data_IF_671746018052
#
_entry.id   IF_671746018052
#
_cell.length_a   1.000
_cell.length_b   1.000
_cell.length_c   1.000
_cell.angle_alpha   90.00
_cell.angle_beta   90.00
_cell.angle_gamma   90.00
#
_symmetry.space_group_name_H-M   'P 1'
#
loop_
_entity.id
_entity.type
_entity.pdbx_description
1 polymer ?
#
# COMPACT_ATOMS: atom_id res chain seq x y z
N UNK A 1 -26.48 3.40 -58.28
CA UNK A 1 -26.75 2.94 -57.57
C UNK A 1 -25.56 1.96 -57.01
N UNK A 2 -24.88 2.62 -56.38
CA UNK A 2 -23.78 2.39 -55.23
C UNK A 2 -23.00 3.87 -55.46
N UNK A 3 -23.31 4.33 -53.87
CA UNK A 3 -22.28 5.17 -53.45
C UNK A 3 -23.41 5.64 -51.78
N UNK A 4 -23.53 4.99 -50.97
CA UNK A 4 -23.51 5.26 -49.63
C UNK A 4 -23.36 4.06 -48.39
N UNK A 5 -22.17 3.87 -48.79
CA UNK A 5 -21.50 3.07 -47.14
C UNK A 5 -20.33 3.84 -46.97
N UNK A 6 -20.04 4.62 -46.93
CA UNK A 6 -18.33 5.11 -46.54
C UNK A 6 -18.10 6.34 -45.65
N UNK A 7 -19.41 6.36 -44.81
CA UNK A 7 -19.46 7.81 -43.49
C UNK A 7 -19.93 7.46 -41.67
N UNK A 8 -19.59 6.63 -41.49
CA UNK A 8 -20.32 5.65 -40.65
C UNK A 8 -19.17 5.15 -39.53
N UNK A 9 -18.04 4.94 -39.90
CA UNK A 9 -16.58 4.34 -39.44
C UNK A 9 -15.87 5.14 -38.66
N UNK A 10 -15.83 6.85 -38.61
CA UNK A 10 -15.18 7.63 -37.86
C UNK A 10 -15.12 8.57 -36.89
N UNK A 11 -16.33 7.80 -36.47
CA UNK A 11 -16.75 8.78 -35.39
C UNK A 11 -16.63 7.90 -33.62
N UNK A 12 -15.78 7.00 -33.53
CA UNK A 12 -16.00 5.91 -32.27
C UNK A 12 -14.55 5.76 -31.79
N UNK A 13 -13.42 6.72 -32.12
CA UNK A 13 -11.90 7.05 -31.79
C UNK A 13 -11.58 7.71 -31.27
N UNK A 14 -12.97 9.28 -30.78
CA UNK A 14 -12.11 10.25 -29.65
C UNK A 14 -12.47 10.54 -28.46
N UNK A 15 -12.83 9.36 -27.78
CA UNK A 15 -12.43 9.30 -26.24
C UNK A 15 -11.12 9.01 -25.29
N UNK A 16 -10.94 7.77 -26.16
CA UNK A 16 -9.94 6.60 -25.64
C UNK A 16 -8.14 7.74 -25.69
N UNK A 17 -7.98 8.47 -26.73
CA UNK A 17 -7.07 9.16 -26.89
C UNK A 17 -6.50 10.43 -25.92
N UNK A 18 -7.85 11.23 -25.75
CA UNK A 18 -7.72 12.16 -24.57
C UNK A 18 -7.79 12.08 -23.12
N UNK A 19 -8.05 10.91 -22.72
CA UNK A 19 -7.23 10.47 -21.38
C UNK A 19 -6.00 10.07 -20.73
N UNK A 20 -5.12 9.12 -22.32
CA UNK A 20 -3.89 8.81 -22.18
C UNK A 20 -3.29 10.05 -22.69
N UNK A 21 -3.21 11.34 -23.19
CA UNK A 21 -2.53 12.59 -23.28
C UNK A 21 -2.37 13.18 -21.96
N UNK A 22 -3.14 13.30 -21.25
CA UNK A 22 -3.42 14.13 -19.98
C UNK A 22 -2.52 13.87 -18.95
N UNK A 23 -2.08 12.92 -18.94
CA UNK A 23 -0.94 12.93 -17.79
C UNK A 23 0.57 13.06 -18.45
N UNK A 24 0.89 12.41 -19.52
CA UNK A 24 3.03 13.62 -19.72
C UNK A 24 2.53 14.57 -19.99
N UNK A 25 1.41 15.50 -19.82
CA UNK A 25 1.08 16.95 -20.22
C UNK A 25 1.27 17.56 -18.81
N UNK A 26 0.96 16.83 -17.61
CA UNK A 26 0.95 17.26 -16.34
C UNK A 26 2.74 17.29 -15.82
N UNK A 27 2.85 16.22 -15.83
CA UNK A 27 4.43 15.51 -15.77
C UNK A 27 5.39 16.90 -16.15
N UNK A 28 5.25 16.77 -17.83
CA UNK A 28 6.01 18.02 -18.30
C UNK A 28 5.56 19.44 -17.88
N UNK A 29 4.86 19.72 -17.94
CA UNK A 29 3.80 21.02 -17.25
C UNK A 29 5.24 21.24 -15.84
N UNK A 30 5.08 20.82 -14.61
CA UNK A 30 5.80 20.40 -13.48
C UNK A 30 7.55 20.69 -13.63
N UNK A 31 7.86 19.70 -14.84
CA UNK A 31 9.40 20.17 -15.32
C UNK A 31 9.67 21.21 -15.91
N UNK A 32 8.49 21.68 -16.90
CA UNK A 32 8.97 23.01 -16.91
C UNK A 32 8.32 24.33 -15.97
N UNK A 33 7.95 24.00 -14.72
CA UNK A 33 7.71 24.97 -13.52
C UNK A 33 9.34 24.62 -12.49
N UNK A 34 9.99 23.58 -12.74
CA UNK A 34 10.93 23.65 -12.13
C UNK A 34 12.16 23.78 -12.93
N UNK A 35 12.25 24.20 -14.40
CA UNK A 35 12.80 24.79 -15.00
C UNK A 35 13.11 26.17 -14.94
N UNK A 36 11.48 26.83 -14.49
CA UNK A 36 11.85 28.04 -14.43
C UNK A 36 11.83 28.79 -13.61
N UNK A 37 11.08 28.28 -12.32
CA UNK A 37 11.36 28.07 -10.68
C UNK A 37 11.46 26.82 -9.89
N UNK A 38 13.29 26.84 -10.29
CA UNK A 38 14.04 25.74 -9.41
C UNK A 38 13.45 25.44 -8.20
N UNK A 39 13.22 26.60 -7.13
CA UNK A 39 12.93 26.38 -5.80
C UNK A 39 11.30 25.96 -5.83
N UNK A 40 10.78 26.18 -6.41
CA UNK A 40 9.18 25.47 -6.30
C UNK A 40 8.86 24.23 -6.06
N UNK A 41 8.97 24.45 -4.49
CA UNK A 41 8.31 23.43 -3.50
C UNK A 41 7.17 22.32 -3.75
N UNK A 42 6.67 22.56 -4.85
CA UNK A 42 4.86 21.77 -4.64
C UNK A 42 5.24 21.13 -5.90
N UNK A 43 5.74 21.92 -7.03
CA UNK A 43 6.40 20.81 -8.24
C UNK A 43 7.38 20.28 -7.78
N UNK A 44 8.41 20.05 -7.06
CA UNK A 44 9.45 19.43 -6.47
C UNK A 44 8.51 17.79 -5.42
N UNK A 45 7.50 18.28 -4.94
CA UNK A 45 6.81 17.18 -3.98
C UNK A 45 6.00 16.72 -5.13
N UNK A 46 5.54 17.02 -5.46
CA UNK A 46 4.63 16.14 -6.85
C UNK A 46 5.46 15.29 -7.75
N UNK A 47 6.76 15.76 -8.02
CA UNK A 47 7.88 14.99 -8.83
C UNK A 47 8.02 13.61 -8.13
N UNK A 48 8.39 14.35 -6.77
CA UNK A 48 8.84 13.10 -5.86
C UNK A 48 7.57 12.00 -5.56
N UNK A 49 6.83 12.77 -5.58
CA UNK A 49 5.47 11.57 -5.17
C UNK A 49 4.95 11.08 -6.29
N UNK A 50 4.95 11.49 -7.57
CA UNK A 50 5.02 10.93 -8.65
C UNK A 50 5.53 9.81 -9.58
N UNK A 51 7.21 10.30 -8.92
CA UNK A 51 7.94 9.10 -9.43
C UNK A 51 8.00 8.09 -8.41
N UNK A 52 7.74 8.33 -6.75
CA UNK A 52 7.87 7.29 -6.11
C UNK A 52 6.54 5.90 -6.46
N UNK A 53 5.27 7.17 -7.15
CA UNK A 53 4.26 5.90 -7.38
C UNK A 53 4.49 4.89 -8.87
N UNK A 54 5.66 5.62 -9.66
CA UNK A 54 6.23 4.64 -10.34
C UNK A 54 7.31 3.90 -10.18
N UNK A 55 7.64 3.34 -9.28
CA UNK A 55 8.92 2.81 -8.94
C UNK A 55 10.23 3.20 -9.31
N UNK A 56 10.35 4.47 -9.24
CA UNK A 56 11.66 5.39 -9.95
C UNK A 56 12.28 6.13 -9.18
N UNK A 57 12.22 5.04 -8.14
CA UNK A 57 13.29 5.40 -6.66
C UNK A 57 14.37 6.60 -7.09
N UNK A 58 15.09 5.91 -7.97
CA UNK A 58 16.25 6.95 -8.09
C UNK A 58 15.80 8.10 -8.22
N UNK A 59 15.12 8.26 -9.38
CA UNK A 59 14.65 9.75 -9.68
C UNK A 59 14.19 10.56 -8.47
N UNK A 60 13.19 9.88 -7.71
CA UNK A 60 12.64 10.69 -6.15
C UNK A 60 13.91 10.99 -5.48
N UNK A 61 14.96 9.86 -5.33
CA UNK A 61 15.75 10.31 -4.45
C UNK A 61 16.73 11.76 -4.98
N UNK A 62 16.64 11.81 -6.50
CA UNK A 62 17.26 12.85 -7.11
C UNK A 62 16.66 13.86 -6.71
N UNK A 63 15.25 14.21 -6.74
CA UNK A 63 14.54 15.56 -6.81
C UNK A 63 14.97 15.45 -5.16
N UNK A 64 14.46 14.50 -4.29
CA UNK A 64 14.46 15.17 -2.96
C UNK A 64 15.86 15.30 -2.68
N UNK A 65 16.85 15.16 -2.91
CA UNK A 65 17.87 15.53 -2.43
C UNK A 65 18.39 16.92 -3.07
N UNK A 66 17.48 17.30 -4.33
CA UNK A 66 17.55 18.75 -4.77
C UNK A 66 16.59 19.55 -3.89
N UNK A 67 15.82 18.90 -3.40
CA UNK A 67 14.84 19.92 -2.21
C UNK A 67 16.17 20.16 -0.70
N UNK A 68 16.18 19.33 -0.84
CA UNK A 68 17.45 19.48 0.61
C UNK A 68 18.78 20.86 -0.35
N UNK A 69 18.91 20.68 -1.17
CA UNK A 69 19.93 21.32 -1.45
C UNK A 69 19.45 22.93 -1.71
N UNK A 70 18.00 23.21 -1.81
CA UNK A 70 17.09 24.16 -1.79
C UNK A 70 17.18 24.72 -0.16
N UNK A 71 16.94 24.22 0.60
CA UNK A 71 16.74 23.50 1.85
C UNK A 71 17.84 24.38 2.78
N UNK A 72 18.63 23.99 2.35
CA UNK A 72 20.15 24.42 2.89
C UNK A 72 20.45 26.23 2.98
N UNK A 73 20.38 26.38 1.62
CA UNK A 73 20.18 27.96 0.79
C UNK A 73 19.47 28.41 1.56
N UNK A 74 17.95 28.40 1.48
CA UNK A 74 16.50 29.14 2.40
C UNK A 74 16.39 28.99 3.58
N UNK A 75 17.10 27.94 4.53
CA UNK A 75 17.14 27.48 5.87
C UNK A 75 15.75 27.33 5.98
N UNK A 76 14.40 26.34 4.95
CA UNK A 76 13.62 25.91 5.08
C UNK A 76 13.73 24.65 5.92
N UNK A 77 13.09 24.46 6.77
CA UNK A 77 12.88 23.17 8.10
C UNK A 77 11.97 22.35 7.01
N UNK A 78 10.85 23.13 7.03
CA UNK A 78 10.02 21.87 6.37
C UNK A 78 10.56 21.24 4.88
N UNK A 79 11.33 22.03 4.31
CA UNK A 79 11.83 21.18 2.37
C UNK A 79 12.86 20.22 3.11
N UNK A 80 13.42 19.92 4.20
CA UNK A 80 14.30 19.15 4.88
C UNK A 80 13.24 17.61 5.32
N UNK A 81 12.23 18.24 5.89
CA UNK A 81 11.35 17.16 6.11
C UNK A 81 10.55 16.20 5.18
N UNK A 82 10.46 17.12 3.94
CA UNK A 82 9.96 16.35 3.01
C UNK A 82 11.01 15.53 2.28
N UNK A 83 12.25 16.22 1.64
CA UNK A 83 13.42 15.59 1.49
C UNK A 83 14.02 14.01 2.20
N UNK A 84 13.78 14.15 3.43
CA UNK A 84 14.21 12.91 4.31
C UNK A 84 12.91 12.23 4.38
N UNK A 85 11.45 12.10 4.20
CA UNK A 85 10.54 11.58 4.04
C UNK A 85 10.47 10.76 2.52
N UNK A 86 10.64 11.55 1.87
CA UNK A 86 11.15 10.96 0.14
C UNK A 86 12.00 9.98 -0.19
N UNK A 87 13.36 10.20 0.30
CA UNK A 87 14.59 9.78 0.56
C UNK A 87 14.34 8.39 1.12
N UNK A 88 13.93 8.61 2.42
CA UNK A 88 13.47 7.12 3.40
C UNK A 88 12.68 6.12 2.64
N UNK A 89 11.95 6.78 2.05
CA UNK A 89 10.50 6.09 1.15
C UNK A 89 11.13 5.12 0.48
N UNK A 90 11.94 6.46 -0.41
CA UNK A 90 12.92 5.64 -2.00
C UNK A 90 13.72 4.55 -1.38
N UNK A 91 14.42 4.89 -0.56
CA UNK A 91 15.90 4.47 -0.19
C UNK A 91 14.83 2.93 0.69
N UNK A 92 13.99 2.47 0.98
CA UNK A 92 13.61 1.91 1.68
C UNK A 92 13.03 0.54 0.50
N UNK A 93 12.13 1.26 -0.84
CA UNK A 93 11.64 0.17 -1.81
C UNK A 93 12.84 -0.27 -2.81
N UNK A 94 14.00 0.51 -2.69
CA UNK A 94 15.22 0.29 -3.35
C UNK A 94 15.86 -0.75 -2.40
N UNK A 95 15.50 -1.04 -1.42
CA UNK A 95 16.53 -2.09 -0.65
C UNK A 95 17.69 -1.30 0.21
N UNK A 96 17.68 -0.27 0.04
CA UNK A 96 18.68 0.60 0.95
C UNK A 96 18.32 0.98 2.54
N UNK A 97 18.19 -0.24 3.10
CA UNK A 97 17.43 -0.22 4.61
C UNK A 97 18.13 0.85 5.65
N UNK A 98 19.48 0.97 5.93
CA UNK A 98 20.42 1.31 6.89
C UNK A 98 19.82 3.00 6.43
N UNK A 99 20.41 3.47 5.01
CA UNK A 99 20.21 5.05 4.61
C UNK A 99 18.54 5.16 5.25
N UNK A 100 17.54 4.39 4.66
CA UNK A 100 16.09 4.34 4.92
C UNK A 100 15.76 4.83 6.19
N UNK A 101 16.52 4.22 7.05
CA UNK A 101 16.33 4.16 8.50
C UNK A 101 16.61 5.65 8.80
N UNK A 102 17.76 6.14 8.42
CA UNK A 102 18.71 7.01 8.80
C UNK A 102 17.45 8.14 8.51
N UNK A 103 17.11 8.51 7.03
CA UNK A 103 16.32 9.47 6.81
C UNK A 103 15.14 9.61 7.72
N UNK A 104 14.61 7.98 7.76
CA UNK A 104 13.44 8.41 8.62
C UNK A 104 13.30 8.83 9.89
N UNK A 105 14.33 8.10 10.42
CA UNK A 105 14.04 8.77 11.99
C UNK A 105 14.98 10.85 11.59
N UNK A 106 15.50 11.27 11.30
CA UNK A 106 15.86 12.23 10.87
C UNK A 106 14.58 13.41 10.51
N UNK A 107 13.67 12.49 9.25
CA UNK A 107 12.30 12.82 9.55
C UNK A 107 11.48 13.15 11.03
N UNK A 108 11.40 11.94 11.47
CA UNK A 108 10.70 12.40 13.10
C UNK A 108 11.28 13.47 13.38
N UNK A 109 12.45 13.46 13.86
CA UNK A 109 13.08 14.34 14.68
C UNK A 109 12.62 16.10 14.45
N UNK A 110 12.62 16.43 12.77
CA UNK A 110 12.40 17.28 12.42
C UNK A 110 10.98 17.43 12.46
N UNK A 111 9.68 16.21 12.03
CA UNK A 111 8.38 16.59 12.46
C UNK A 111 8.14 17.16 13.59
N UNK A 112 8.70 16.49 14.60
CA UNK A 112 8.12 16.45 16.15
C UNK A 112 8.54 18.05 16.28
N UNK A 113 9.80 18.55 15.75
CA UNK A 113 10.04 20.01 16.40
C UNK A 113 9.66 21.13 15.65
N UNK A 114 8.87 20.46 14.58
CA UNK A 114 7.80 21.75 13.70
C UNK A 114 7.06 21.66 14.18
N UNK A 115 6.06 20.88 15.05
CA UNK A 115 4.92 20.48 15.51
C UNK A 115 4.24 20.23 14.52
N UNK A 116 4.33 19.97 13.21
CA UNK A 116 3.78 19.01 11.77
C UNK A 116 2.98 18.17 12.05
N UNK A 117 2.11 17.98 12.47
CA UNK A 117 1.25 16.37 12.89
C UNK A 117 0.56 16.19 11.31
N UNK A 118 0.62 16.73 9.95
CA UNK A 118 0.14 16.22 9.28
C UNK A 118 1.73 15.39 8.40
N UNK A 119 2.71 15.66 8.63
CA UNK A 119 3.80 14.81 8.06
C UNK A 119 3.71 13.97 9.30
N UNK A 120 4.12 14.19 10.60
CA UNK A 120 3.99 13.39 11.57
C UNK A 120 3.32 11.64 11.62
N UNK A 121 1.82 12.39 11.10
CA UNK A 121 1.48 11.10 10.53
C UNK A 121 2.05 10.04 9.74
N UNK A 122 2.34 10.82 8.10
CA UNK A 122 3.28 10.40 7.20
C UNK A 122 4.48 9.18 8.05
N UNK A 123 4.99 10.41 8.26
CA UNK A 123 6.22 9.64 8.76
C UNK A 123 5.99 8.47 9.86
N UNK A 124 4.71 8.39 10.17
CA UNK A 124 4.44 7.35 11.67
C UNK A 124 4.40 6.14 10.69
N UNK A 125 3.35 6.24 9.25
CA UNK A 125 3.22 5.43 8.52
C UNK A 125 4.53 4.26 7.82
N UNK A 126 5.08 5.77 7.62
CA UNK A 126 6.74 4.94 6.53
C UNK A 126 7.39 4.44 8.16
N UNK A 127 7.49 4.36 9.04
CA UNK A 127 7.86 3.31 10.14
C UNK A 127 7.37 2.66 10.43
N UNK A 128 6.57 2.73 10.88
CA UNK A 128 5.67 1.41 10.68
C UNK A 128 5.39 0.50 9.60
N UNK A 129 5.76 0.95 7.99
CA UNK A 129 5.82 -0.08 6.81
C UNK A 129 7.41 -0.74 7.27
N UNK A 130 8.37 0.41 7.51
CA UNK A 130 9.64 0.09 7.94
C UNK A 130 9.59 -1.02 9.02
N UNK A 131 9.19 -0.76 9.80
CA UNK A 131 9.76 -2.07 11.00
C UNK A 131 8.98 -3.29 10.35
N UNK A 132 7.49 -3.48 9.37
CA UNK A 132 7.40 -4.58 8.95
C UNK A 132 7.88 -5.12 8.33
N UNK A 133 8.15 -4.47 7.13
CA UNK A 133 8.78 -5.02 5.93
C UNK A 133 10.39 -5.48 6.36
N UNK A 134 11.21 -4.59 6.47
CA UNK A 134 12.64 -4.53 7.05
C UNK A 134 13.38 -5.30 8.81
N UNK A 135 12.39 -4.74 9.41
CA UNK A 135 12.95 -5.57 10.49
C UNK A 135 12.15 -6.93 11.44
N UNK A 136 10.98 -7.02 10.23
CA UNK A 136 9.92 -7.81 10.39
C UNK A 136 9.14 -7.81 12.00
N UNK A 137 9.46 -6.76 12.38
CA UNK A 137 8.70 -6.14 13.95
C UNK A 137 7.33 -5.94 13.81
N UNK A 138 6.33 -6.56 13.79
CA UNK A 138 4.81 -6.25 13.38
C UNK A 138 4.33 -5.40 14.61
N UNK A 139 4.98 -6.08 15.56
CA UNK A 139 4.43 -4.90 16.75
C UNK A 139 4.69 -3.86 17.07
N UNK A 140 6.00 -3.18 16.47
CA UNK A 140 6.97 -1.86 16.65
C UNK A 140 5.78 -1.19 15.72
N UNK A 141 5.71 -1.82 14.28
CA UNK A 141 4.87 -1.88 12.78
C UNK A 141 3.12 -0.79 13.45
N UNK A 142 2.70 -1.70 14.08
CA UNK A 142 1.32 -1.65 14.60
C UNK A 142 1.33 -0.09 15.89
N UNK A 143 2.38 -0.53 16.87
CA UNK A 143 2.49 1.34 17.87
C UNK A 143 3.14 1.95 16.91
N UNK A 144 3.45 2.67 16.02
CA UNK A 144 3.90 3.89 14.84
C UNK A 144 2.54 3.78 14.27
N UNK A 145 1.79 2.87 13.43
CA UNK A 145 0.90 3.29 12.65
C UNK A 145 -0.52 3.87 13.72
N UNK A 146 -0.85 3.32 14.86
CA UNK A 146 -1.68 3.34 16.32
C UNK A 146 -1.41 5.16 16.56
N UNK A 147 -0.16 5.41 16.30
CA UNK A 147 -0.15 6.67 16.61
C UNK A 147 -0.10 7.95 15.37
N UNK A 148 0.15 7.34 14.51
CA UNK A 148 -0.36 8.05 13.16
C UNK A 148 -1.53 8.03 12.97
N UNK A 149 -2.58 7.09 13.31
CA UNK A 149 -4.48 6.96 13.25
C UNK A 149 -5.01 7.91 14.58
N UNK A 150 -4.23 8.13 15.56
CA UNK A 150 -4.74 8.86 16.50
C UNK A 150 -4.45 10.09 16.51
N UNK A 151 -3.45 10.52 15.81
CA UNK A 151 -3.29 11.75 15.49
C UNK A 151 -4.08 12.41 14.27
N UNK A 152 -4.10 11.57 13.12
CA UNK A 152 -4.55 11.78 12.32
C UNK A 152 -6.48 12.44 12.51
N UNK A 153 -6.96 11.24 13.64
CA UNK A 153 -8.11 11.45 14.03
C UNK A 153 -8.45 12.78 14.64
N UNK A 154 -7.19 12.79 15.67
CA UNK A 154 -7.65 14.18 16.11
C UNK A 154 -7.52 15.37 15.84
N UNK A 155 -6.62 15.35 14.38
CA UNK A 155 -6.59 16.49 13.84
C UNK A 155 -7.64 16.75 12.37
N UNK A 156 -8.37 15.69 12.03
CA UNK A 156 -9.21 15.43 11.02
C UNK A 156 -8.72 15.44 9.59
N UNK A 157 -7.31 14.90 10.08
CA UNK A 157 -6.41 14.64 8.85
C UNK A 157 -7.03 12.99 7.85
N UNK A 158 -8.09 13.30 7.29
CA UNK A 158 -8.75 12.10 6.46
C UNK A 158 -7.76 11.66 5.56
N UNK A 159 -6.97 11.67 4.56
CA UNK A 159 -6.27 11.50 3.69
C UNK A 159 -5.03 10.56 4.25
N UNK A 160 -4.17 10.72 5.25
CA UNK A 160 -3.11 10.59 6.12
C UNK A 160 -3.46 9.14 6.94
N UNK A 161 -5.42 9.65 7.45
CA UNK A 161 -5.70 8.21 8.22
C UNK A 161 -6.45 7.41 7.21
N UNK A 162 -6.56 7.80 5.98
CA UNK A 162 -7.01 6.21 5.36
C UNK A 162 -6.03 5.33 4.99
N UNK A 163 -4.53 6.14 4.65
CA UNK A 163 -3.59 5.87 4.38
C UNK A 163 -2.99 4.91 5.35
N UNK A 164 -2.86 5.41 6.43
CA UNK A 164 -2.70 4.77 8.20
C UNK A 164 -3.45 3.35 8.06
N UNK A 165 -5.00 3.45 7.72
CA UNK A 165 -5.87 2.09 7.69
C UNK A 165 -4.79 1.02 6.76
N UNK A 166 -4.69 1.72 5.67
CA UNK A 166 -4.64 0.78 4.34
C UNK A 166 -3.11 0.00 5.16
N UNK A 167 -2.06 0.56 5.64
CA UNK A 167 -1.07 0.18 6.25
C UNK A 167 -1.06 -0.47 7.08
N UNK A 168 -2.49 -0.23 8.01
CA UNK A 168 -2.38 -1.79 9.12
C UNK A 168 -3.11 -2.68 8.88
N UNK A 169 -3.82 -2.35 7.51
CA UNK A 169 -4.46 -3.61 7.02
C UNK A 169 -3.92 -4.68 6.38
N UNK A 170 -2.55 -3.77 6.06
CA UNK A 170 -1.13 -4.64 5.73
C UNK A 170 -0.72 -5.15 6.24
N UNK A 171 -0.25 -4.71 7.43
CA UNK A 171 0.29 -5.58 8.33
C UNK A 171 -0.36 -6.58 9.34
N UNK A 172 -2.28 -6.62 9.48
CA UNK A 172 -3.29 -7.72 10.16
C UNK A 172 -2.98 -8.99 8.58
N UNK A 173 -2.87 -8.32 7.00
CA UNK A 173 -2.59 -9.16 6.27
C UNK A 173 -1.55 -10.37 6.16
N UNK A 174 -0.26 -9.70 6.59
CA UNK A 174 0.80 -10.33 6.79
C UNK A 174 1.08 -11.31 7.95
N UNK A 175 0.09 -10.71 8.42
CA UNK A 175 0.28 -11.43 9.85
C UNK A 175 -0.88 -12.90 9.85
N UNK A 176 -1.66 -12.80 8.51
CA UNK A 176 -2.40 -13.83 8.18
C UNK A 176 -3.91 -13.84 9.18
N UNK A 177 -4.16 -12.56 9.71
CA UNK A 177 -4.75 -12.17 10.71
C UNK A 177 -6.29 -11.63 9.91
N UNK A 178 -7.57 -12.11 9.76
CA UNK A 178 -8.42 -11.50 9.26
C UNK A 178 -9.11 -10.24 10.01
N UNK A 179 -8.77 -10.34 11.46
CA UNK A 179 -9.10 -8.83 11.62
C UNK A 179 -8.99 -7.38 11.13
N UNK A 180 -7.81 -7.49 10.29
CA UNK A 180 -7.29 -6.42 9.57
C UNK A 180 -8.63 -6.24 8.71
N UNK A 181 -9.41 -6.64 8.24
CA UNK A 181 -10.75 -6.15 7.34
C UNK A 181 -11.64 -5.04 7.71
N UNK A 182 -11.98 -4.74 8.77
CA UNK A 182 -12.66 -3.67 9.11
C UNK A 182 -11.60 -2.32 9.19
N UNK A 183 -10.66 -2.49 8.91
CA UNK A 183 -9.27 -1.30 8.46
C UNK A 183 -9.08 -0.84 6.75
N UNK A 184 -8.92 -2.56 6.70
CA UNK A 184 -9.43 -2.58 4.84
C UNK A 184 -11.01 -1.74 4.46
N UNK A 185 -11.66 -2.15 4.54
CA UNK A 185 -12.70 -1.68 4.34
C UNK A 185 -13.15 -0.12 4.82
N UNK A 186 -12.62 0.63 5.87
CA UNK A 186 -12.76 1.76 6.10
C UNK A 186 -11.61 2.36 5.29
N UNK A 187 -10.28 2.11 4.84
CA UNK A 187 -9.76 2.89 3.99
C UNK A 187 -10.08 2.91 2.64
N UNK A 188 -10.57 1.85 2.30
CA UNK A 188 -11.40 2.11 0.55
C UNK A 188 -12.33 3.23 0.70
N UNK A 189 -13.56 2.97 1.74
CA UNK A 189 -14.76 4.17 1.67
C UNK A 189 -14.36 5.42 1.70
N UNK A 190 -13.09 5.25 2.25
CA UNK A 190 -12.79 7.04 2.44
C UNK A 190 -12.21 7.08 1.66
N UNK A 191 -11.56 6.34 0.51
CA UNK A 191 -10.56 6.52 -0.30
C UNK A 191 -11.75 6.89 -1.47
N UNK A 192 -12.94 6.45 -1.52
CA UNK A 192 -14.19 6.91 -2.39
C UNK A 192 -14.46 8.18 -2.24
N UNK A 193 -14.83 8.24 -0.74
CA UNK A 193 -14.93 9.81 -0.09
C UNK A 193 -14.34 10.89 -1.22
N UNK A 194 -12.75 10.18 -0.45
CA UNK A 194 -11.76 11.62 -0.97
C UNK A 194 -11.59 11.54 -2.67
N UNK A 195 -12.09 10.62 -3.34
CA UNK A 195 -12.14 10.26 -4.79
C UNK A 195 -11.02 10.10 -4.59
N UNK A 196 -9.69 9.55 -4.25
CA UNK A 196 -7.95 9.35 -4.21
C UNK A 196 -7.87 7.67 -5.04
N UNK A 197 -7.23 8.25 -6.30
CA UNK A 197 -7.12 6.41 -7.25
C UNK A 197 -6.35 5.88 -6.14
N UNK A 198 -5.35 6.09 -5.45
CA UNK A 198 -4.52 5.71 -5.14
C UNK A 198 -4.66 4.72 -3.73
N UNK A 199 -5.45 5.94 -2.67
CA UNK A 199 -6.70 5.04 -2.01
C UNK A 199 -7.30 4.28 -2.13
N UNK A 200 -8.40 4.44 -3.01
CA UNK A 200 -8.89 2.92 -3.50
C UNK A 200 -8.21 1.71 -4.02
N UNK A 201 -7.22 2.26 -4.72
CA UNK A 201 -6.22 0.88 -4.96
C UNK A 201 -5.87 0.45 -3.76
N UNK A 202 -5.42 0.62 -3.18
CA UNK A 202 -4.46 0.01 -1.76
C UNK A 202 -5.88 -0.22 -0.69
N UNK A 203 -6.72 0.00 -0.54
CA UNK A 203 -7.84 -0.14 0.08
C UNK A 203 -8.69 -1.37 -0.64
N UNK A 204 -9.07 -1.63 -1.97
CA UNK A 204 -9.12 -2.70 -1.90
C UNK A 204 -8.36 -4.16 -2.66
N UNK A 205 -6.94 -3.58 -2.73
CA UNK A 205 -5.87 -4.77 -2.79
C UNK A 205 -6.24 -5.45 -0.83
N UNK A 206 -6.07 -4.67 -0.05
CA UNK A 206 -5.67 -4.90 1.30
C UNK A 206 -7.30 -5.84 1.76
N UNK A 207 -8.07 -5.16 0.82
CA UNK A 207 -9.57 -5.71 1.24
C UNK A 207 -9.72 -7.21 0.70
N UNK A 208 -9.51 -7.35 -0.49
CA UNK A 208 -8.82 -8.48 -1.70
C UNK A 208 -8.48 -9.82 -0.61
N UNK A 209 -7.48 -9.53 -0.29
CA UNK A 209 -6.36 -9.94 0.19
C UNK A 209 -6.79 -10.91 1.54
N UNK A 210 -7.85 -9.63 2.68
CA UNK A 210 -8.18 -10.40 3.68
C UNK A 210 -9.23 -11.13 3.19
N UNK A 211 -10.12 -10.71 2.51
CA UNK A 211 -11.34 -12.03 1.92
C UNK A 211 -11.17 -13.40 1.43
N UNK A 212 -9.85 -12.96 0.98
CA UNK A 212 -9.22 -14.37 0.24
C UNK A 212 -8.60 -15.27 1.27
N UNK A 213 -8.02 -14.55 2.58
CA UNK A 213 -8.18 -15.22 3.84
C UNK A 213 -8.85 -16.12 4.35
N UNK A 214 -10.02 -15.38 4.46
CA UNK A 214 -11.52 -15.88 4.79
C UNK A 214 -12.24 -16.79 3.61
N UNK A 215 -11.52 -17.21 2.47
CA UNK A 215 -12.11 -17.76 1.73
C UNK A 215 -13.30 -17.39 1.26
N UNK A 216 -13.19 -16.09 0.97
CA UNK A 216 -14.58 -15.58 0.12
C UNK A 216 -14.42 -15.06 -0.79
N UNK A 217 -13.87 -16.29 -1.85
CA UNK A 217 -13.30 -15.74 -3.10
C UNK A 217 -14.10 -14.91 -3.73
N UNK A 218 -15.43 -15.11 -4.03
CA UNK A 218 -16.48 -14.09 -4.59
C UNK A 218 -16.10 -12.59 -4.14
N UNK A 219 -15.94 -12.17 -2.68
CA UNK A 219 -15.93 -10.84 -2.52
C UNK A 219 -14.26 -10.97 -2.67
N UNK A 220 -13.38 -11.32 -2.62
CA UNK A 220 -12.42 -11.28 -2.99
C UNK A 220 -12.06 -10.97 -4.41
N UNK A 221 -12.33 -11.22 -5.39
CA UNK A 221 -13.02 -10.71 -7.02
C UNK A 221 -13.42 -9.72 -7.42
N UNK A 222 -14.75 -9.19 -6.31
CA UNK A 222 -14.93 -8.08 -6.36
C UNK A 222 -14.32 -6.74 -6.50
N UNK A 223 -13.12 -7.10 -5.04
CA UNK A 223 -12.52 -5.76 -4.66
C UNK A 223 -11.10 -6.08 -5.78
N UNK A 224 -10.79 -7.46 -6.38
CA UNK A 224 -9.27 -7.27 -7.34
C UNK A 224 -9.38 -6.71 -8.33
N UNK A 225 -10.92 -7.07 -9.18
CA UNK A 225 -10.93 -6.50 -10.25
C UNK A 225 -10.63 -4.53 -10.12
N UNK A 226 -11.61 -4.50 -9.34
CA UNK A 226 -11.88 -2.72 -8.75
C UNK A 226 -9.70 -2.37 -8.95
N UNK A 227 -9.73 -2.85 -7.96
CA UNK A 227 -8.08 -2.64 -7.78
C UNK A 227 -6.73 -2.51 -9.38
N UNK A 228 -7.10 -4.07 -9.96
CA UNK A 228 -6.43 -3.82 -11.40
C UNK A 228 -6.99 -2.93 -12.31
N UNK A 229 -8.65 -2.41 -12.34
CA UNK A 229 -8.50 -1.35 -13.25
C UNK A 229 -7.81 0.14 -12.88
N UNK A 230 -8.12 0.19 -11.18
CA UNK A 230 -6.82 1.46 -11.07
C UNK A 230 -5.73 1.25 -11.19
N UNK A 231 -5.15 0.33 -10.94
CA UNK A 231 -3.49 0.07 -11.12
C UNK A 231 -3.28 0.40 -13.32
N UNK A 232 -4.67 -0.04 -13.69
CA UNK A 232 -4.01 0.32 -14.80
C UNK A 232 -4.14 1.53 -15.81
N UNK A 233 -5.24 1.62 -14.91
CA UNK A 233 -5.77 3.53 -15.27
C UNK A 233 -4.51 4.41 -14.94
N UNK A 234 -4.24 4.04 -13.69
CA UNK A 234 -2.96 5.11 -13.05
C UNK A 234 -1.46 4.64 -13.27
N UNK A 235 -1.15 3.31 -13.46
CA UNK A 235 -0.14 2.55 -14.00
C UNK A 235 0.89 2.86 -12.79
N UNK A 236 -0.12 2.14 -11.71
CA UNK A 236 0.89 2.21 -10.37
C UNK A 236 1.76 1.39 -10.52
N UNK A 237 3.48 0.84 -9.63
CA UNK A 237 4.13 0.67 -9.69
C UNK A 237 3.88 -0.91 -8.49
N UNK A 238 4.23 -2.04 -9.08
CA UNK A 238 4.54 -3.23 -9.05
C UNK A 238 2.59 -3.95 -9.15
N UNK A 239 2.81 -3.57 -10.33
CA UNK A 239 1.41 -4.39 -10.69
C UNK A 239 1.26 -5.98 -10.87
N UNK A 240 2.67 -6.60 -10.75
CA UNK A 240 3.53 -7.99 -10.56
C UNK A 240 2.60 -8.28 -9.19
N UNK A 241 2.77 -7.77 -8.33
CA UNK A 241 1.91 -7.58 -6.57
C UNK A 241 0.42 -8.35 -7.54
N UNK A 242 -0.53 -7.36 -7.90
CA UNK A 242 -1.81 -7.47 -8.07
C UNK A 242 -2.54 -8.51 -8.96
N UNK A 243 -1.80 -9.02 -10.06
CA UNK A 243 -1.20 -10.47 -10.79
C UNK A 243 -1.53 -11.12 -10.28
N UNK A 244 -0.72 -10.92 -9.03
CA UNK A 244 -0.52 -12.52 -7.74
C UNK A 244 -1.32 -12.93 -7.23
N UNK A 245 -2.12 -11.62 -6.47
CA UNK A 245 -2.62 -12.37 -5.99
C UNK A 245 -4.45 -12.34 -6.54
N UNK A 246 -4.59 -11.70 -7.82
CA UNK A 246 -5.60 -12.13 -8.62
C UNK A 246 -5.24 -13.83 -9.11
N UNK A 247 -3.96 -14.49 -9.67
CA UNK A 247 -3.83 -15.62 -9.91
C UNK A 247 -4.17 -16.29 -8.95
N UNK A 248 -4.02 -16.05 -7.27
CA UNK A 248 -3.93 -16.96 -6.26
C UNK A 248 -5.60 -16.94 -5.98
N UNK A 249 -6.33 -16.22 -5.94
CA UNK A 249 -7.62 -16.16 -5.99
C UNK A 249 -8.63 -16.75 -6.35
N UNK A 250 -8.10 -16.75 -8.07
CA UNK A 250 -8.66 -17.67 -9.62
C UNK A 250 -8.09 -18.91 -9.00
N UNK A 251 -7.25 -18.95 -8.66
CA UNK A 251 -6.13 -21.00 -8.49
C UNK A 251 -7.07 -21.70 -6.93
N UNK A 252 -7.62 -20.84 -6.65
CA UNK A 252 -8.31 -21.29 -5.17
C UNK A 252 -9.74 -21.33 -5.74
N UNK A 253 -10.42 -20.49 -6.58
CA UNK A 253 -11.98 -20.96 -6.77
C UNK A 253 -11.85 -22.11 -8.32
N UNK A 254 -10.70 -22.44 -8.09
CA UNK A 254 -10.25 -23.60 -9.24
C UNK A 254 -10.71 -23.00 -10.68
N UNK A 255 -10.11 -22.01 -11.03
CA UNK A 255 -10.31 -21.30 -12.23
C UNK A 255 -8.46 -21.41 -12.96
N UNK A 256 -7.64 -22.31 -12.87
CA UNK A 256 -6.83 -22.41 -13.18
C UNK A 256 -6.14 -21.62 -14.59
N UNK A 257 -7.30 -22.11 -15.75
CA UNK A 257 -6.30 -21.18 -16.99
C UNK A 257 -6.07 -19.66 -16.66
N UNK A 258 -7.30 -19.23 -15.92
CA UNK A 258 -7.34 -17.82 -15.48
C UNK A 258 -5.88 -17.15 -15.12
N UNK A 259 -5.91 -18.23 -14.11
CA UNK A 259 -5.20 -18.07 -13.01
C UNK A 259 -3.57 -18.20 -13.63
N UNK A 260 -3.19 -18.91 -14.34
CA UNK A 260 -1.56 -18.93 -15.21
C UNK A 260 -1.61 -18.08 -16.23
N UNK A 261 -2.85 -17.22 -16.82
CA UNK A 261 -3.06 -15.71 -17.24
C UNK A 261 -2.57 -15.10 -16.66
N UNK A 262 -2.59 -14.99 -15.16
CA UNK A 262 -2.12 -13.96 -14.30
C UNK A 262 -0.89 -13.64 -13.94
N UNK A 263 -0.11 -15.06 -13.82
CA UNK A 263 1.33 -15.15 -13.15
C UNK A 263 1.69 -15.21 -14.05
N UNK A 264 1.37 -15.43 -15.81
CA UNK A 264 2.07 -14.94 -16.96
C UNK A 264 2.25 -13.50 -17.01
N UNK A 265 1.35 -12.47 -16.31
CA UNK A 265 1.27 -10.69 -16.42
C UNK A 265 2.11 -10.62 -15.48
N UNK A 266 2.18 -10.83 -14.22
CA UNK A 266 3.29 -10.74 -13.20
C UNK A 266 4.36 -11.00 -13.45
N UNK A 267 4.66 -12.37 -14.42
CA UNK A 267 6.23 -12.29 -14.86
C UNK A 267 6.80 -11.22 -16.16
N UNK A 268 5.88 -11.06 -16.89
CA UNK A 268 6.28 -9.77 -17.69
C UNK A 268 6.61 -8.70 -17.62
N UNK A 269 6.03 -8.10 -15.99
CA UNK A 269 6.08 -7.16 -15.61
C UNK A 269 7.59 -6.82 -15.42
N UNK A 270 7.93 -5.89 -15.82
CA UNK A 270 9.50 -5.08 -16.36
C UNK A 270 9.80 -4.53 -14.43
N UNK A 271 8.53 -3.65 -14.14
CA UNK A 271 9.27 -3.34 -12.41
C UNK A 271 9.37 -4.25 -11.52
N UNK A 272 8.37 -5.36 -11.78
CA UNK A 272 8.37 -6.85 -10.72
C UNK A 272 9.96 -7.12 -11.06
N UNK A 273 11.07 -6.80 -11.70
CA UNK A 273 12.37 -7.71 -12.05
C UNK A 273 12.70 -6.82 -10.52
N UNK A 274 12.45 -6.09 -10.07
CA UNK A 274 13.30 -5.34 -8.53
C UNK A 274 12.42 -6.12 -7.64
N UNK A 275 11.28 -6.73 -7.55
CA UNK A 275 10.64 -7.50 -6.12
C UNK A 275 10.80 -8.68 -6.51
N UNK A 276 9.78 -8.73 -5.02
CA UNK A 276 9.67 -10.36 -5.16
C UNK A 276 8.46 -10.79 -5.79
N UNK A 277 7.85 -10.16 -6.03
CA UNK A 277 6.56 -10.44 -6.77
C UNK A 277 6.80 -11.37 -8.33
N UNK A 278 7.96 -11.19 -8.57
CA UNK A 278 8.01 -12.60 -9.84
C UNK A 278 8.32 -13.56 -9.35
N UNK A 279 9.37 -13.77 -8.24
CA UNK A 279 8.71 -15.24 -7.40
C UNK A 279 8.06 -16.01 -6.64
N UNK A 280 6.92 -14.97 -6.59
CA UNK A 280 5.20 -15.39 -6.13
C UNK A 280 5.53 -15.72 -7.19
N UNK A 281 4.97 -15.21 -8.73
CA UNK A 281 4.51 -15.81 -9.55
C UNK A 281 4.67 -16.78 -10.24
N UNK A 282 6.31 -17.25 -10.20
CA UNK A 282 6.79 -18.80 -10.31
C UNK A 282 6.00 -19.81 -9.81
N UNK A 283 6.04 -19.69 -8.43
CA UNK A 283 5.80 -20.31 -7.03
C UNK A 283 3.96 -20.54 -7.59
N UNK A 284 3.30 -19.30 -8.11
CA UNK A 284 2.05 -19.58 -7.77
C UNK A 284 1.29 -20.43 -9.00
N UNK A 285 2.25 -19.96 -10.55
CA UNK A 285 2.05 -20.62 -11.49
C UNK A 285 2.41 -22.28 -11.21
N UNK A 286 3.78 -22.52 -10.66
CA UNK A 286 4.13 -23.96 -10.42
C UNK A 286 3.30 -24.65 -10.02
N UNK A 287 2.08 -24.23 -8.38
CA UNK A 287 1.18 -25.02 -7.81
C UNK A 287 0.16 -25.19 -8.50
N UNK A 288 -0.15 -24.36 -9.34
CA UNK A 288 -1.37 -24.42 -10.58
C UNK A 288 -1.12 -25.87 -11.56
N UNK A 289 0.22 -25.93 -11.93
CA UNK A 289 0.36 -27.21 -12.71
C UNK A 289 0.64 -28.48 -11.65
N UNK A 290 0.63 -28.34 -10.46
CA UNK A 290 1.22 -29.56 -9.26
C UNK A 290 -0.30 -30.22 -9.03
N UNK A 291 -1.30 -28.80 -9.07
CA UNK A 291 -2.94 -29.09 -9.08
C UNK A 291 -3.40 -30.45 -10.29
N UNK A 292 -2.56 -29.85 -11.70
CA UNK A 292 -3.41 -30.36 -12.90
C UNK A 292 -1.81 -31.63 -12.75
N UNK A 293 -1.18 -31.78 -11.75
CA UNK A 293 -0.27 -33.49 -12.19
C UNK A 293 1.01 -33.05 -13.28
N UNK A 294 1.05 -31.74 -13.28
CA UNK A 294 2.26 -31.29 -14.54
C UNK A 294 3.61 -31.59 -13.72
N UNK A 295 3.94 -32.38 -12.45
CA UNK A 295 5.09 -31.93 -11.97
C UNK A 295 6.76 -31.66 -12.64
N UNK A 296 6.80 -31.62 -14.03
CA UNK A 296 7.89 -32.07 -14.50
C UNK A 296 8.23 -29.75 -15.11
N UNK A 297 7.26 -29.98 -15.43
CA UNK A 297 6.84 -27.88 -15.98
C UNK A 297 6.89 -27.16 -14.07
N UNK A 298 6.34 -27.85 -13.28
CA UNK A 298 6.03 -26.88 -11.87
C UNK A 298 7.85 -27.24 -11.65
N UNK A 299 8.41 -27.88 -11.46
CA UNK A 299 10.04 -28.25 -11.40
C UNK A 299 10.92 -26.83 -12.12
N UNK A 300 10.39 -26.81 -13.45
CA UNK A 300 11.40 -26.12 -14.09
C UNK A 300 10.96 -24.52 -13.88
N UNK A 301 9.98 -24.08 -13.73
CA UNK A 301 9.46 -22.73 -13.04
C UNK A 301 9.88 -22.80 -11.41
N UNK A 302 10.01 -23.71 -10.43
CA UNK A 302 10.47 -23.19 -9.51
C UNK A 302 11.85 -23.21 -9.14
N UNK A 303 12.71 -23.94 -10.21
CA UNK A 303 14.02 -23.54 -10.53
C UNK A 303 14.53 -22.47 -10.69
N UNK A 304 13.77 -22.00 -11.55
CA UNK A 304 13.61 -20.51 -12.68
C UNK A 304 13.49 -19.40 -11.49
N UNK A 305 12.34 -19.32 -10.25
CA UNK A 305 12.29 -18.72 -9.43
C UNK A 305 13.55 -18.66 -8.27
N UNK A 306 14.00 -19.51 -7.96
CA UNK A 306 14.85 -19.87 -6.90
C UNK A 306 16.06 -19.24 -8.00
N UNK A 307 16.78 -19.52 -9.02
CA UNK A 307 17.80 -18.74 -9.60
C UNK A 307 17.53 -17.17 -9.60
N UNK A 308 16.58 -16.87 -9.73
CA UNK A 308 15.63 -14.90 -9.41
C UNK A 308 16.17 -14.70 -7.92
N UNK A 309 15.04 -15.40 -7.18
CA UNK A 309 15.78 -15.34 -5.48
C UNK A 309 16.82 -15.41 -5.11
N UNK A 310 17.95 -16.21 -5.74
CA UNK A 310 19.25 -16.08 -5.32
C UNK A 310 20.03 -14.83 -5.59
N UNK A 311 20.22 -15.01 -6.53
CA UNK A 311 20.13 -13.08 -7.37
C UNK A 311 19.89 -11.86 -6.66
N UNK A 312 18.89 -11.65 -6.04
CA UNK A 312 18.35 -10.96 -4.88
C UNK A 312 18.33 -10.91 -3.82
N UNK A 313 19.30 -11.68 -2.95
CA UNK A 313 19.52 -12.58 -1.62
C UNK A 313 17.91 -12.38 -0.76
N UNK A 314 16.92 -12.81 -1.34
CA UNK A 314 15.70 -13.15 -0.80
C UNK A 314 15.30 -14.19 -0.21
N UNK A 315 15.54 -14.24 1.31
CA UNK A 315 15.79 -15.73 1.87
C UNK A 315 14.41 -16.42 1.84
N UNK A 316 13.34 -15.18 2.18
CA UNK A 316 11.81 -15.87 2.67
C UNK A 316 11.57 -16.40 1.69
N UNK A 317 11.20 -16.20 0.29
CA UNK A 317 10.57 -16.67 -0.55
C UNK A 317 11.09 -18.04 -1.31
N UNK A 318 12.54 -17.99 -0.92
CA UNK A 318 13.75 -19.61 -1.02
C UNK A 318 12.90 -20.70 -0.59
N UNK A 319 12.15 -20.23 0.60
CA UNK A 319 11.62 -21.64 1.92
C UNK A 319 10.58 -22.20 1.06
N UNK A 320 9.87 -21.39 0.58
CA UNK A 320 8.32 -21.80 -0.43
C UNK A 320 8.74 -22.73 -1.53
N UNK A 321 9.81 -22.33 -2.41
CA UNK A 321 10.27 -22.73 -3.57
C UNK A 321 11.33 -24.28 -3.04
N UNK A 322 11.90 -24.14 -2.17
CA UNK A 322 12.65 -25.80 -1.95
C UNK A 322 11.49 -26.53 -1.37
N UNK A 323 10.48 -26.20 -0.20
CA UNK A 323 9.39 -27.24 0.35
C UNK A 323 8.54 -27.76 -1.11
N UNK A 324 8.50 -26.92 -2.05
CA UNK A 324 7.28 -27.00 -3.35
C UNK A 324 8.20 -27.96 -4.03
N UNK A 325 9.22 -27.56 -4.65
CA UNK A 325 10.46 -28.41 -5.13
C UNK A 325 10.30 -29.99 -4.69
N UNK A 326 10.71 -30.14 -3.26
CA UNK A 326 10.80 -31.33 -2.57
C UNK A 326 9.56 -32.41 -2.55
N UNK A 327 8.49 -31.37 -2.36
CA UNK A 327 6.78 -32.13 -2.93
C UNK A 327 6.21 -32.51 -4.46
N UNK A 328 7.15 -31.79 -5.54
CA UNK A 328 6.91 -32.12 -7.06
C UNK A 328 8.04 -33.09 -7.28
N UNK A 329 9.56 -33.35 -6.59
CA UNK A 329 9.70 -34.79 -6.82
C UNK A 329 9.79 -35.78 -6.28
N UNK A 330 8.62 -35.62 -4.86
CA UNK A 330 8.24 -36.92 -4.34
C UNK A 330 7.12 -37.41 -5.26
N UNK A 331 5.95 -36.94 -5.45
CA UNK A 331 5.35 -36.91 -6.96
C UNK A 331 5.72 -37.61 -7.88
N UNK A 332 7.08 -37.45 -8.19
CA UNK A 332 7.78 -38.03 -9.25
C UNK A 332 8.15 -39.10 -8.92
N UNK A 333 8.45 -39.61 -7.76
CA UNK A 333 9.04 -41.07 -6.79
C UNK A 333 10.45 -40.87 -6.95
N UNK A 334 11.02 -39.18 -7.32
CA UNK A 334 12.69 -38.86 -7.21
C UNK A 334 12.62 -39.08 -5.77
N UNK A 335 12.83 -39.46 -4.70
CA UNK A 335 13.22 -39.33 -3.05
C UNK A 335 14.65 -38.92 -2.75
N UNK A 336 15.94 -39.50 -4.01
CA UNK A 336 16.84 -38.58 -3.78
C UNK A 336 16.52 -37.16 -3.73
N UNK A 337 15.93 -36.62 -4.87
CA UNK A 337 16.28 -35.30 -5.05
C UNK A 337 15.00 -34.30 -4.45
N UNK A 338 14.11 -35.07 -3.98
CA UNK A 338 13.06 -34.90 -2.99
C UNK A 338 13.77 -34.83 -1.55
N UNK A 339 14.76 -35.40 -0.82
CA UNK A 339 15.40 -35.32 0.13
C UNK A 339 16.15 -34.13 0.35
N UNK A 340 17.01 -33.90 -0.73
CA UNK A 340 18.11 -32.77 -0.89
C UNK A 340 17.40 -31.44 -1.07
N UNK A 341 16.37 -31.14 -1.71
CA UNK A 341 15.84 -30.38 -1.07
C UNK A 341 15.10 -30.08 0.56
N UNK A 342 14.38 -31.08 0.52
CA UNK A 342 13.88 -31.07 2.21
C UNK A 342 14.93 -31.06 3.08
N UNK A 343 15.95 -31.43 2.97
CA UNK A 343 17.29 -30.65 3.68
C UNK A 343 17.61 -29.25 4.00
N UNK A 344 17.93 -28.95 2.90
CA UNK A 344 17.46 -27.33 2.60
C UNK A 344 16.34 -26.48 2.83
N UNK A 345 14.95 -26.64 2.76
CA UNK A 345 14.41 -26.06 3.30
C UNK A 345 14.47 -26.45 4.54
N UNK A 346 14.35 -27.53 5.42
CA UNK A 346 15.05 -27.57 7.05
C UNK A 346 16.01 -27.01 7.66
N UNK A 347 17.34 -26.90 7.19
CA UNK A 347 18.04 -25.69 7.27
C UNK A 347 18.07 -24.43 6.99
N UNK A 348 17.55 -23.93 6.07
CA UNK A 348 16.99 -22.23 6.30
C UNK A 348 15.94 -22.53 7.34
N UNK A 349 14.57 -23.34 7.73
CA UNK A 349 13.62 -22.91 8.22
C UNK A 349 14.13 -22.94 9.55
N UNK A 350 15.05 -23.58 10.17
CA UNK A 350 15.05 -23.91 11.21
C UNK A 350 16.19 -22.82 11.95
N UNK A 351 16.56 -21.96 10.81
CA UNK A 351 17.29 -20.47 11.01
C UNK A 351 16.25 -19.65 11.32
N UNK A 352 14.81 -19.55 10.98
CA UNK A 352 13.98 -18.23 11.15
C UNK A 352 13.60 -18.70 12.31
N UNK A 353 13.33 -20.38 12.47
CA UNK A 353 12.25 -21.11 14.06
C UNK A 353 12.70 -20.57 15.60
N UNK A 354 14.13 -19.85 15.54
CA UNK A 354 14.82 -19.44 16.63
C UNK A 354 14.60 -17.97 16.97
N UNK A 355 14.26 -17.62 15.52
CA UNK A 355 13.94 -15.78 15.82
C UNK A 355 12.11 -16.07 16.15
N UNK A 356 11.30 -17.36 15.31
CA UNK A 356 9.72 -17.51 15.64
C UNK A 356 9.86 -17.36 17.37
N UNK A 357 10.27 -18.32 18.56
CA UNK A 357 10.59 -18.20 19.59
C UNK A 357 10.53 -17.24 20.69
N UNK A 358 11.44 -16.04 19.55
CA UNK A 358 11.09 -14.66 20.49
C UNK A 358 9.81 -13.78 19.44
N UNK A 359 9.48 -14.32 18.58
CA UNK A 359 8.24 -13.70 18.35
C UNK A 359 6.73 -14.03 19.12
N UNK A 360 6.75 -15.35 19.46
CA UNK A 360 5.58 -15.64 20.32
C UNK A 360 5.63 -15.20 21.20
N UNK A 361 6.63 -14.98 21.96
CA UNK A 361 6.97 -14.32 23.43
C UNK A 361 6.48 -12.49 23.17
N UNK A 362 6.83 -12.07 22.04
CA UNK A 362 6.52 -10.97 21.34
C UNK A 362 4.69 -10.77 20.94
N UNK A 363 4.25 -11.92 20.47
CA UNK A 363 2.88 -11.98 20.45
C UNK A 363 2.05 -11.54 21.35
N UNK A 364 2.22 -12.40 22.49
CA UNK A 364 1.38 -12.27 23.82
C UNK A 364 1.09 -10.91 24.31
N UNK A 365 2.42 -10.11 24.26
CA UNK A 365 2.33 -8.45 24.15
C UNK A 365 1.94 -8.17 23.42
N UNK A 366 2.12 -8.18 22.06
CA UNK A 366 1.33 -7.81 20.97
C UNK A 366 -0.36 -7.59 21.35
N UNK A 367 -1.49 -8.72 21.66
CA UNK A 367 -2.40 -9.22 22.26
C UNK A 367 -3.04 -8.55 23.06
N UNK A 368 -2.58 -8.05 24.30
CA UNK A 368 -2.30 -7.32 25.19
C UNK A 368 -2.33 -5.28 25.04
N UNK A 369 -1.32 -5.41 24.52
CA UNK A 369 -1.03 -3.68 24.01
C UNK A 369 -2.44 -3.63 22.40
N UNK A 370 -2.72 -4.48 21.74
CA UNK A 370 -3.27 -4.14 20.84
C UNK A 370 -4.49 -3.79 21.38
N UNK A 371 -5.27 -4.79 21.97
CA UNK A 371 -6.69 -4.54 22.88
C UNK A 371 -6.50 -3.00 23.38
N UNK A 372 -5.42 -2.75 24.10
CA UNK A 372 -5.23 -1.63 24.86
C UNK A 372 -5.42 0.09 24.02
N UNK A 373 -4.92 -0.21 22.57
CA UNK A 373 -4.43 0.72 21.75
C UNK A 373 -6.65 0.94 20.91
N UNK A 374 -6.75 -0.64 20.84
CA UNK A 374 -7.67 -0.29 20.01
C UNK A 374 -9.28 0.09 21.29
N UNK A 375 -9.02 0.05 22.56
CA UNK A 375 -10.14 0.91 23.44
C UNK A 375 -9.37 2.03 23.50
N UNK A 376 -7.95 2.46 23.15
CA UNK A 376 -8.15 4.07 23.26
C UNK A 376 -8.68 4.65 22.56
N UNK A 377 -8.44 4.10 21.00
CA UNK A 377 -9.02 4.40 19.67
C UNK A 377 -10.24 4.51 19.82
N UNK A 378 -11.24 3.62 20.44
CA UNK A 378 -12.68 3.51 20.61
C UNK A 378 -12.95 4.41 21.58
N UNK A 379 -12.25 5.01 22.46
CA UNK A 379 -11.98 5.91 24.09
C UNK A 379 -11.98 7.49 22.39
N UNK A 380 -11.31 7.37 22.00
CA UNK A 380 -11.00 8.77 21.47
C UNK A 380 -12.28 8.94 20.03
N UNK A 381 -12.76 8.31 19.38
CA UNK A 381 -14.08 8.35 18.50
C UNK A 381 -15.03 8.54 19.69
N UNK A 382 -15.26 7.98 20.92
CA UNK A 382 -16.87 7.72 21.90
C UNK A 382 -16.46 10.12 22.24
N UNK A 383 -14.61 10.09 22.32
CA UNK A 383 -15.00 11.51 22.85
C UNK A 383 -15.18 12.48 21.75
N UNK A 384 -15.03 12.49 20.90
CA UNK A 384 -15.24 12.97 19.48
C UNK A 384 -16.82 13.16 19.03
N UNK A 385 -17.10 11.82 19.24
CA UNK A 385 -18.88 11.85 18.92
C UNK A 385 -19.34 13.08 20.04
N UNK A 386 -18.81 12.86 21.33
CA UNK A 386 -19.36 13.80 22.40
C UNK A 386 -19.42 15.09 22.45
N UNK A 387 -18.45 15.35 21.77
CA UNK A 387 -17.82 16.97 21.63
C UNK A 387 -18.36 17.36 20.14
N UNK A 388 -18.59 16.53 19.17
CA UNK A 388 -20.06 17.22 18.28
C UNK A 388 -21.41 17.45 18.76
N UNK A 389 -21.60 16.17 18.95
CA UNK A 389 -22.95 16.33 19.62
C UNK A 389 -23.11 17.42 20.89
N UNK A 390 -22.31 17.94 21.37
CA UNK A 390 -22.16 19.30 22.06
C UNK A 390 -22.33 20.48 21.43
N UNK A 391 -21.44 20.45 20.85
CA UNK A 391 -21.36 21.01 19.76
C UNK A 391 -22.57 21.53 18.35
N UNK A 392 -23.33 20.79 18.23
CA UNK A 392 -24.45 21.17 17.76
C UNK A 392 -25.75 21.53 18.40
N UNK A 393 -25.84 20.36 19.61
CA UNK A 393 -26.15 21.31 21.20
C UNK A 393 -26.40 22.61 20.90
N UNK A 394 -25.36 23.43 20.90
CA UNK A 394 -24.68 24.45 21.34
C UNK A 394 -25.10 25.62 20.10
N UNK A 395 -25.29 25.18 18.86
CA UNK A 395 -25.37 25.71 17.44
C UNK A 395 -27.07 25.69 17.58
N UNK A 396 -27.58 24.77 17.66
CA UNK A 396 -29.12 24.61 18.07
C UNK A 396 -29.55 25.47 19.14
N UNK A 397 -28.79 26.09 19.92
CA UNK A 397 -29.64 27.27 21.14
C UNK A 397 -28.93 28.33 20.80
N UNK A 398 -27.78 28.55 19.79
CA UNK A 398 -27.76 29.81 19.50
C UNK A 398 -28.26 30.19 18.38
N UNK A 399 -29.04 29.36 17.55
CA UNK A 399 -30.22 29.75 16.47
C UNK A 399 -31.42 29.77 17.20
N UNK A 400 -32.06 29.27 17.53
CA UNK A 400 -33.12 29.72 18.93
C UNK A 400 -33.02 30.91 19.66
N UNK A 401 -31.39 31.32 20.06
CA UNK A 401 -31.79 32.99 20.86
C UNK A 401 -31.71 33.90 19.51
N UNK A 402 -31.39 33.66 18.55
CA UNK A 402 -31.30 34.11 17.12
C UNK A 402 -32.60 34.55 16.76
N UNK A 403 -33.42 33.21 16.85
CA UNK A 403 -34.75 33.35 16.31
C UNK A 403 -35.63 34.66 17.61
N UNK A 404 -35.30 34.27 18.69
CA UNK A 404 -35.99 34.95 20.09
C UNK A 404 -35.18 36.42 19.80
N UNK A 405 -34.29 36.30 19.70
CA UNK A 405 -34.00 38.17 19.43
C UNK A 405 -34.58 38.84 18.40
N UNK A 406 -34.51 38.16 17.31
CA UNK A 406 -34.91 38.56 16.09
C UNK A 406 -36.75 39.00 16.48
N UNK A 407 -37.65 37.98 16.52
CA UNK A 407 -38.86 38.41 17.45
C UNK A 407 -38.95 39.26 18.32
N UNK A 408 -38.32 39.38 19.10
CA UNK A 408 -38.42 40.54 20.39
C UNK A 408 -37.69 41.99 19.37
N UNK A 409 -36.96 42.30 18.59
CA UNK A 409 -36.77 43.42 17.66
C UNK A 409 -37.67 43.47 16.38
N UNK A 410 -38.31 42.39 16.22
CA UNK A 410 -39.68 42.97 15.31
C UNK A 410 -41.08 43.58 16.32
N UNK A 411 -41.47 43.48 17.12
CA UNK A 411 -42.22 43.42 18.29
C UNK A 411 -41.88 44.66 18.92
N UNK A 412 -40.49 45.12 19.25
CA UNK A 412 -40.40 46.30 19.46
C UNK A 412 -40.69 47.27 18.15
N UNK A 413 -40.22 46.93 16.85
CA UNK A 413 -40.33 47.83 15.77
C UNK A 413 -41.99 48.53 15.35
N UNK A 414 -42.48 47.28 15.53
CA UNK A 414 -44.25 47.19 15.90
C UNK A 414 -45.23 48.18 16.94
N UNK A 415 -44.11 48.59 17.82
CA UNK A 415 -44.69 49.21 18.97
C UNK A 415 -44.19 50.96 18.40
N UNK A 416 -43.32 51.15 17.99
CA UNK A 416 -42.93 52.11 17.70
C UNK A 416 -43.42 53.04 16.13
#
# INVERSE_FOLDING_TARGET
>A
MKITYLLLVLFLWTPFCAKAQKKPFIIEKQLEVIKKEPENSNALKFLCQYYLNKGEFSKTITYAEYMKNIADKSKNPSLYLYSYLFQGQAQMMSGREKVAKKNLNLALELATKLHNDSLLCSVYGNLGLYAANIDTDYYRAIQWLYKGITLAQQNKYQEQYAILLANLANIYYLKKDKAGIKYALESYELGHRLNDPYIIYTGAINTAYLYFLMKQNKEAIKYIHEAEKLMLENDFYDQAHTYNLFGNILCDSGEYVQAIEYYKKAMKDKQAAQTSSIVYAHLGYARVLMKEKNYEEAILLLKQGLAISYARANAIHRNALYETLSTCYEQLHQYHNALNYYKVFRLENDSLFNKDKERDLSEMRFKYDTERQENMIKQSKLDVMQKEQRIQQQTFILIIIFIVLGLLYYLYQRKN
#
